data_IF_768949248433
#
_entry.id   IF_768949248433
#
_cell.length_a   1.000
_cell.length_b   1.000
_cell.length_c   1.000
_cell.angle_alpha   90.00
_cell.angle_beta   90.00
_cell.angle_gamma   90.00
#
_symmetry.space_group_name_H-M   'P 1'
#
loop_
_entity.id
_entity.type
_entity.pdbx_description
1 polymer ?
#
# COMPACT_ATOMS: atom_id res chain seq x y z
N UNK A 1 -30.27 -4.94 -28.90
CA UNK A 1 -30.15 -5.51 -27.66
C UNK A 1 -30.47 -4.32 -26.80
N UNK A 2 -31.04 -4.84 -25.25
CA UNK A 2 -30.99 -3.57 -24.21
C UNK A 2 -29.47 -3.77 -23.23
N UNK A 3 -28.98 -2.42 -23.71
CA UNK A 3 -27.64 -2.17 -23.13
C UNK A 3 -27.48 -2.02 -21.68
N UNK A 4 -28.69 -2.48 -20.88
CA UNK A 4 -28.98 -2.41 -19.65
C UNK A 4 -28.09 -3.86 -18.93
N UNK A 5 -28.41 -4.79 -19.88
CA UNK A 5 -27.80 -6.43 -19.37
C UNK A 5 -26.41 -6.84 -19.71
N UNK A 6 -25.77 -5.61 -19.44
CA UNK A 6 -24.00 -5.74 -20.37
C UNK A 6 -23.50 -5.03 -18.97
N UNK A 7 -23.72 -4.48 -17.91
CA UNK A 7 -23.37 -3.72 -16.78
C UNK A 7 -24.20 -4.31 -15.54
N UNK A 8 -23.12 -3.69 -14.40
CA UNK A 8 -21.61 -3.36 -14.16
C UNK A 8 -20.42 -5.28 -14.67
N UNK A 9 -19.68 -3.90 -15.24
CA UNK A 9 -18.56 -5.10 -15.75
C UNK A 9 -17.45 -5.26 -14.80
N UNK A 10 -16.93 -6.40 -14.46
CA UNK A 10 -15.66 -6.71 -13.31
C UNK A 10 -14.37 -6.71 -14.10
N UNK A 11 -13.48 -5.64 -14.58
CA UNK A 11 -12.57 -5.40 -14.94
C UNK A 11 -11.58 -6.25 -13.89
N UNK A 12 -10.29 -7.05 -13.89
CA UNK A 12 -9.31 -7.50 -13.21
C UNK A 12 -8.12 -7.02 -13.70
N UNK A 13 -7.48 -5.73 -13.02
CA UNK A 13 -6.48 -5.66 -13.29
C UNK A 13 -5.00 -6.35 -13.04
N UNK A 14 -4.04 -6.81 -14.36
CA UNK A 14 -3.18 -7.87 -13.37
C UNK A 14 -1.48 -6.81 -13.41
N UNK A 15 -1.34 -6.38 -12.34
CA UNK A 15 -0.17 -4.84 -12.39
C UNK A 15 0.82 -5.70 -11.71
N UNK A 16 1.32 -6.81 -12.39
CA UNK A 16 2.69 -7.88 -12.75
C UNK A 16 3.80 -7.16 -13.29
N UNK A 17 4.60 -7.65 -12.95
CA UNK A 17 6.40 -7.61 -13.99
C UNK A 17 6.49 -8.99 -14.48
N UNK A 18 5.49 -9.75 -14.27
CA UNK A 18 5.87 -10.90 -14.47
C UNK A 18 4.68 -12.22 -15.34
N UNK A 19 4.52 -12.42 -16.50
CA UNK A 19 3.67 -13.14 -17.47
C UNK A 19 3.56 -14.17 -16.84
N UNK A 20 4.08 -15.26 -16.49
CA UNK A 20 3.60 -16.65 -15.84
C UNK A 20 2.84 -16.14 -14.58
N UNK A 21 2.78 -15.53 -14.18
CA UNK A 21 2.09 -14.90 -12.59
C UNK A 21 0.95 -14.46 -13.24
N UNK A 22 1.09 -13.38 -13.98
CA UNK A 22 0.00 -12.23 -14.70
C UNK A 22 -1.57 -13.23 -15.01
N UNK A 23 -0.64 -14.46 -15.78
CA UNK A 23 -1.83 -15.49 -16.98
C UNK A 23 -2.23 -16.09 -15.53
N UNK A 24 -1.59 -16.90 -14.68
CA UNK A 24 -2.25 -17.88 -13.72
C UNK A 24 -3.06 -17.52 -12.50
N UNK A 25 -3.36 -15.55 -12.51
CA UNK A 25 -3.94 -14.59 -11.59
C UNK A 25 -5.06 -14.89 -12.63
N UNK A 26 -4.96 -14.59 -14.29
CA UNK A 26 -5.76 -14.52 -15.16
C UNK A 26 -6.61 -15.34 -15.14
N UNK A 27 -6.24 -16.79 -15.12
CA UNK A 27 -7.33 -18.47 -14.99
C UNK A 27 -7.96 -17.88 -13.68
N UNK A 28 -7.18 -17.74 -12.78
CA UNK A 28 -8.55 -17.71 -11.73
C UNK A 28 -9.26 -16.83 -11.25
N UNK A 29 -9.18 -15.29 -11.89
CA UNK A 29 -10.26 -14.47 -12.04
C UNK A 29 -11.39 -14.71 -12.98
N UNK A 30 -10.83 -15.18 -14.06
CA UNK A 30 -11.90 -15.85 -15.11
C UNK A 30 -12.86 -16.75 -14.27
N UNK A 31 -11.87 -17.59 -14.05
CA UNK A 31 -12.63 -18.82 -13.41
C UNK A 31 -13.96 -18.38 -12.39
N UNK A 32 -13.47 -17.46 -11.25
CA UNK A 32 -13.99 -16.40 -10.14
C UNK A 32 -15.15 -15.61 -11.13
N UNK A 33 -15.43 -15.68 -12.04
CA UNK A 33 -16.31 -14.53 -12.55
C UNK A 33 -16.03 -12.91 -13.17
N UNK A 34 -14.69 -12.74 -13.47
CA UNK A 34 -14.00 -11.46 -14.34
C UNK A 34 -14.71 -11.64 -15.79
N UNK A 35 -15.09 -10.65 -16.14
CA UNK A 35 -15.66 -10.27 -17.30
C UNK A 35 -15.01 -9.39 -18.13
N UNK A 36 -13.51 -8.73 -18.07
CA UNK A 36 -13.00 -7.97 -18.63
C UNK A 36 -11.42 -8.90 -17.72
N UNK A 37 -9.85 -8.87 -18.69
CA UNK A 37 -8.85 -9.21 -18.05
C UNK A 37 -8.21 -7.89 -18.60
N UNK A 38 -7.34 -6.91 -17.71
CA UNK A 38 -6.73 -6.08 -17.81
C UNK A 38 -4.90 -6.29 -18.03
N UNK A 39 -4.29 -6.03 -18.98
CA UNK A 39 -2.37 -5.98 -18.88
C UNK A 39 -2.51 -4.73 -18.52
N UNK A 40 -2.22 -4.58 -16.95
CA UNK A 40 -1.88 -3.42 -16.40
C UNK A 40 0.04 -2.72 -16.93
N UNK A 41 -0.49 -1.46 -16.35
CA UNK A 41 0.93 -0.88 -17.31
C UNK A 41 1.85 -1.49 -16.49
N UNK A 42 2.41 -1.78 -15.35
CA UNK A 42 4.05 -2.72 -15.32
C UNK A 42 3.71 -3.94 -15.66
N UNK A 43 2.53 -4.89 -16.42
CA UNK A 43 3.00 -6.03 -16.67
C UNK A 43 3.58 -6.12 -18.40
N UNK A 44 3.07 -4.81 -18.80
CA UNK A 44 3.51 -4.26 -20.94
C UNK A 44 4.38 -3.66 -20.51
N UNK A 45 4.84 -2.56 -19.73
CA UNK A 45 6.35 -2.07 -19.58
C UNK A 45 7.42 -3.21 -19.02
N UNK A 46 7.17 -4.53 -18.71
CA UNK A 46 8.08 -5.83 -18.15
C UNK A 46 8.51 -6.27 -19.61
N UNK A 47 7.03 -6.80 -20.04
CA UNK A 47 6.95 -8.23 -20.89
C UNK A 47 6.33 -7.76 -22.18
N UNK A 48 6.53 -6.25 -22.41
CA UNK A 48 5.87 -5.95 -24.09
C UNK A 48 4.72 -6.52 -24.30
N UNK A 49 3.94 -6.12 -25.24
CA UNK A 49 2.52 -6.57 -25.47
C UNK A 49 2.79 -8.24 -25.97
N UNK A 50 3.80 -8.82 -25.56
CA UNK A 50 3.50 -10.10 -25.82
C UNK A 50 2.52 -10.90 -24.48
N UNK A 51 2.95 -9.89 -23.48
CA UNK A 51 1.64 -9.61 -22.37
C UNK A 51 -0.05 -10.25 -22.98
N UNK A 52 -0.32 -9.02 -23.72
CA UNK A 52 -1.44 -8.88 -24.48
C UNK A 52 -1.88 -10.32 -24.89
N UNK A 53 -1.00 -10.48 -26.12
CA UNK A 53 -1.42 -11.52 -27.23
C UNK A 53 -1.38 -12.67 -26.34
N UNK A 54 -0.67 -13.20 -24.95
CA UNK A 54 -0.77 -14.20 -24.29
C UNK A 54 -2.25 -14.41 -23.74
N UNK A 55 -2.67 -13.27 -23.26
CA UNK A 55 -3.73 -13.30 -22.24
C UNK A 55 -4.90 -13.48 -23.37
N UNK A 56 -5.09 -12.68 -24.72
CA UNK A 56 -6.10 -13.10 -25.68
C UNK A 56 -6.23 -14.05 -26.46
N UNK A 57 -4.57 -15.17 -26.43
CA UNK A 57 -5.10 -16.42 -26.64
C UNK A 57 -5.49 -17.13 -25.62
N UNK A 58 -5.59 -17.01 -24.33
CA UNK A 58 -5.70 -17.77 -23.14
C UNK A 58 -7.55 -17.90 -22.83
N UNK A 59 -7.87 -16.60 -23.55
CA UNK A 59 -9.30 -15.68 -22.77
C UNK A 59 -9.81 -15.41 -24.55
N UNK A 60 -10.10 -16.12 -25.56
CA UNK A 60 -10.31 -15.13 -26.87
C UNK A 60 -11.99 -14.79 -26.64
N UNK A 61 -12.80 -15.41 -25.81
CA UNK A 61 -14.02 -14.94 -25.55
C UNK A 61 -14.12 -13.67 -24.43
N UNK A 62 -12.95 -13.27 -23.59
CA UNK A 62 -13.05 -11.96 -22.75
C UNK A 62 -12.42 -10.76 -23.39
N UNK A 63 -13.20 -9.61 -23.31
CA UNK A 63 -12.48 -8.41 -23.25
C UNK A 63 -10.87 -8.44 -22.82
N UNK A 64 -10.01 -7.81 -23.44
CA UNK A 64 -8.39 -7.79 -23.05
C UNK A 64 -8.35 -6.34 -23.11
N UNK A 65 -7.94 -6.03 -22.45
CA UNK A 65 -7.53 -4.28 -21.91
C UNK A 65 -6.05 -3.92 -21.82
N UNK A 66 -5.99 -3.37 -22.89
CA UNK A 66 -4.12 -3.04 -22.56
C UNK A 66 -4.20 -1.71 -22.04
N UNK A 67 -3.64 -1.49 -20.90
CA UNK A 67 -3.63 -0.57 -19.80
C UNK A 67 -1.82 0.44 -20.59
N UNK A 68 -1.94 0.55 -21.61
CA UNK A 68 -0.69 1.35 -22.48
C UNK A 68 -0.49 2.79 -21.73
N UNK A 69 -1.16 3.57 -20.56
CA UNK A 69 -1.06 4.87 -20.70
C UNK A 69 -0.21 5.81 -21.61
N UNK A 70 -0.82 5.50 -23.34
CA UNK A 70 -0.71 6.54 -23.90
C UNK A 70 -0.62 7.61 -23.51
N UNK A 71 0.32 8.61 -23.67
CA UNK A 71 0.47 9.37 -23.47
C UNK A 71 1.29 10.72 -24.47
N UNK A 72 1.71 9.99 -25.77
CA UNK A 72 2.19 10.15 -27.04
C UNK A 72 2.23 9.15 -27.87
N UNK A 73 2.46 9.51 -29.39
CA UNK A 73 2.36 8.65 -30.59
C UNK A 73 1.06 7.71 -30.37
N UNK A 74 0.00 8.24 -30.08
CA UNK A 74 -1.75 7.68 -30.63
C UNK A 74 -1.72 7.02 -30.78
N UNK A 75 -1.95 6.69 -32.60
CA UNK A 75 -1.73 6.05 -33.44
C UNK A 75 -0.87 4.46 -33.66
N UNK A 76 0.54 5.30 -32.74
CA UNK A 76 1.40 3.76 -33.19
C UNK A 76 1.01 2.68 -31.99
N UNK A 77 1.46 3.56 -30.37
CA UNK A 77 0.74 2.34 -29.32
C UNK A 77 -0.49 1.71 -29.60
N UNK A 78 -1.78 2.57 -30.11
CA UNK A 78 -3.10 1.62 -30.10
C UNK A 78 -3.17 0.87 -31.25
N UNK A 79 -2.37 1.11 -32.55
CA UNK A 79 -2.17 0.37 -33.63
C UNK A 79 -1.54 -1.41 -33.04
N UNK A 80 -0.60 -0.95 -31.97
CA UNK A 80 0.37 -1.99 -31.72
C UNK A 80 -0.43 -2.76 -30.86
N UNK A 81 -0.90 -2.39 -30.27
CA UNK A 81 -2.35 -2.61 -28.82
C UNK A 81 -3.07 -3.77 -29.60
N UNK A 82 -3.47 -2.98 -30.72
CA UNK A 82 -4.86 -3.78 -31.01
C UNK A 82 -3.99 -4.86 -32.16
N UNK A 83 -3.00 -4.48 -32.77
CA UNK A 83 -2.64 -5.94 -33.57
C UNK A 83 -2.14 -7.04 -32.45
N UNK A 84 -2.14 -6.79 -31.06
CA UNK A 84 -1.48 -7.54 -30.09
C UNK A 84 -2.58 -8.28 -29.33
N UNK A 85 -4.01 -7.82 -29.95
CA UNK A 85 -5.02 -8.56 -29.55
C UNK A 85 -5.91 -7.94 -28.05
N UNK A 86 -5.77 -6.80 -27.97
CA UNK A 86 -6.12 -5.49 -27.18
C UNK A 86 -7.63 -5.38 -27.57
N UNK A 87 -9.15 -5.65 -26.93
CA UNK A 87 -9.83 -4.73 -27.26
C UNK A 87 -10.34 -3.47 -26.91
N UNK A 88 -9.69 -2.99 -26.09
CA UNK A 88 -9.93 -1.45 -25.02
C UNK A 88 -8.37 -1.09 -25.29
N UNK A 89 -7.96 -0.17 -25.59
CA UNK A 89 -6.56 0.63 -25.42
C UNK A 89 -6.87 2.03 -24.33
N UNK A 90 -5.77 2.14 -23.34
CA UNK A 90 -5.97 3.16 -22.35
C UNK A 90 -5.30 4.13 -22.45
N UNK A 91 -5.81 5.26 -22.57
CA UNK A 91 -5.01 6.88 -23.01
C UNK A 91 -5.34 7.33 -21.75
N UNK A 92 -4.24 8.50 -21.68
CA UNK A 92 -4.07 9.48 -20.24
C UNK A 92 -4.89 10.65 -20.59
N UNK A 93 -5.96 11.13 -20.10
CA UNK A 93 -6.42 12.12 -19.95
C UNK A 93 -5.82 13.51 -20.00
N UNK A 94 -4.62 13.28 -19.49
CA UNK A 94 -3.33 14.22 -19.76
C UNK A 94 -2.70 14.61 -20.82
N UNK A 95 -2.85 13.73 -21.81
CA UNK A 95 -2.26 14.11 -23.15
C UNK A 95 -2.80 14.60 -23.73
N UNK A 96 -1.84 15.09 -24.88
CA UNK A 96 -2.64 16.34 -25.92
C UNK A 96 -3.78 15.90 -26.54
N UNK A 97 -4.53 16.69 -26.61
CA UNK A 97 -6.11 16.90 -27.88
C UNK A 97 -6.01 15.85 -29.17
N UNK A 98 -4.48 16.72 -29.66
CA UNK A 98 -4.12 15.56 -31.24
C UNK A 98 -3.92 14.31 -30.78
N UNK A 99 -3.09 13.77 -29.95
CA UNK A 99 -3.24 12.32 -29.14
C UNK A 99 -4.25 11.91 -28.95
N UNK A 100 -5.15 12.26 -28.14
CA UNK A 100 -6.65 11.09 -28.03
C UNK A 100 -7.16 11.08 -29.18
N UNK A 101 -7.45 12.19 -30.28
CA UNK A 101 -7.95 11.72 -31.85
C UNK A 101 -7.11 10.96 -32.47
N UNK A 102 -6.34 11.20 -32.57
CA UNK A 102 -5.11 9.78 -33.42
C UNK A 102 -5.23 8.51 -33.01
N UNK A 103 -5.64 8.13 -31.33
CA UNK A 103 -5.75 7.26 -30.62
C UNK A 103 -6.85 6.69 -31.12
N UNK A 104 -7.92 7.64 -31.03
CA UNK A 104 -9.68 7.24 -32.10
C UNK A 104 -9.66 7.03 -33.27
N UNK A 105 -8.69 7.28 -34.02
CA UNK A 105 -8.80 7.13 -35.47
C UNK A 105 -8.51 5.87 -35.59
N UNK A 106 -7.15 5.58 -34.91
CA UNK A 106 -6.33 4.17 -34.81
C UNK A 106 -7.14 3.46 -34.26
N UNK A 107 -7.87 3.55 -33.63
CA UNK A 107 -9.18 2.30 -32.52
C UNK A 107 -10.25 1.53 -33.42
N UNK A 108 -10.58 2.86 -34.13
CA UNK A 108 -11.65 2.85 -35.38
C UNK A 108 -10.98 2.36 -36.62
N UNK A 109 -9.97 2.33 -36.73
CA UNK A 109 -9.34 1.58 -38.12
C UNK A 109 -8.52 0.08 -37.58
N UNK A 110 -8.54 -0.15 -36.38
CA UNK A 110 -8.54 -1.72 -35.89
C UNK A 110 -9.39 -2.54 -35.27
N UNK A 111 -10.56 -2.11 -34.77
CA UNK A 111 -11.57 -2.57 -34.23
C UNK A 111 -11.04 -2.84 -33.10
N UNK A 112 -10.68 -1.67 -32.08
CA UNK A 112 -10.67 -1.80 -31.23
C UNK A 112 -11.08 -0.39 -30.14
N UNK A 113 -11.62 0.02 -28.49
CA UNK A 113 -12.13 0.41 -28.19
C UNK A 113 -11.10 1.59 -27.42
N UNK A 114 -11.34 2.94 -27.05
CA UNK A 114 -10.40 3.54 -26.31
C UNK A 114 -11.62 3.86 -25.11
N UNK A 115 -10.29 3.72 -24.02
CA UNK A 115 -10.46 4.12 -22.56
C UNK A 115 -9.69 4.76 -22.12
N UNK A 116 -10.38 6.55 -22.13
CA UNK A 116 -9.72 7.61 -21.45
C UNK A 116 -9.23 7.82 -19.51
N UNK A 117 -7.81 7.68 -19.47
CA UNK A 117 -7.67 7.57 -17.59
C UNK A 117 -7.73 9.01 -17.20
N UNK A 118 -8.32 9.52 -16.28
CA UNK A 118 -8.49 10.90 -15.86
C UNK A 118 -7.43 10.91 -14.64
N UNK A 119 -6.43 10.13 -14.96
CA UNK A 119 -5.38 9.89 -13.24
C UNK A 119 -4.32 11.38 -13.79
N UNK A 120 -4.46 12.56 -12.74
CA UNK A 120 -3.92 13.58 -13.14
C UNK A 120 -4.53 15.32 -13.71
N UNK A 121 -5.53 14.79 -13.97
CA UNK A 121 -6.35 15.40 -14.55
C UNK A 121 -6.58 16.70 -13.62
N UNK A 122 -6.43 17.87 -13.50
CA UNK A 122 -7.16 19.29 -12.65
C UNK A 122 -8.18 18.80 -12.77
N UNK A 123 -8.89 19.47 -13.88
CA UNK A 123 -10.49 19.41 -13.59
C UNK A 123 -10.90 18.58 -14.37
N UNK A 124 -11.26 17.17 -13.58
CA UNK A 124 -11.87 16.03 -14.41
C UNK A 124 -13.20 16.17 -15.27
N UNK A 125 -13.78 17.14 -14.43
CA UNK A 125 -15.27 17.18 -14.87
C UNK A 125 -15.51 17.56 -16.43
N UNK A 126 -14.20 18.98 -16.32
CA UNK A 126 -14.21 19.35 -17.78
C UNK A 126 -13.74 18.72 -18.88
N UNK A 127 -12.53 17.71 -18.29
CA UNK A 127 -11.66 17.15 -19.23
C UNK A 127 -12.61 15.76 -19.91
N UNK A 128 -13.15 14.99 -19.08
CA UNK A 128 -14.29 14.04 -19.13
C UNK A 128 -15.13 14.40 -20.54
N UNK A 129 -15.93 15.74 -20.19
CA UNK A 129 -17.08 16.55 -21.64
C UNK A 129 -16.02 16.68 -22.97
N UNK A 130 -14.58 16.65 -22.72
CA UNK A 130 -13.95 17.15 -23.93
C UNK A 130 -13.64 15.95 -24.81
N UNK A 131 -13.16 14.97 -24.06
CA UNK A 131 -12.93 13.35 -24.62
C UNK A 131 -14.13 12.24 -24.77
N UNK A 132 -15.43 12.90 -24.25
CA UNK A 132 -16.40 12.20 -24.96
C UNK A 132 -16.86 13.42 -26.45
N UNK A 133 -16.74 14.37 -26.64
CA UNK A 133 -16.89 14.31 -27.41
C UNK A 133 -16.04 14.33 -29.03
N UNK A 134 -13.96 13.80 -28.82
CA UNK A 134 -13.99 13.27 -29.18
C UNK A 134 -13.89 11.59 -29.53
N UNK A 135 -15.12 11.22 -29.52
CA UNK A 135 -15.50 10.03 -29.95
C UNK A 135 -14.93 9.03 -28.88
N UNK A 136 -14.48 8.86 -27.68
CA UNK A 136 -13.95 7.74 -27.00
C UNK A 136 -14.77 7.34 -26.31
N UNK A 137 -14.81 5.72 -25.96
CA UNK A 137 -15.77 4.81 -25.39
C UNK A 137 -16.29 4.65 -24.06
N UNK A 138 -15.14 5.34 -23.47
CA UNK A 138 -14.92 4.92 -21.96
C UNK A 138 -14.47 6.06 -21.20
N UNK A 139 -14.41 6.50 -20.20
CA UNK A 139 -14.38 7.16 -19.20
C UNK A 139 -13.65 6.59 -18.43
N UNK A 140 -12.50 6.48 -17.64
CA UNK A 140 -12.10 5.79 -16.29
C UNK A 140 -11.62 7.32 -15.51
N UNK A 141 -12.44 7.04 -14.03
CA UNK A 141 -11.73 7.93 -12.75
C UNK A 141 -11.31 7.04 -12.10
N UNK A 142 -9.95 7.66 -11.94
CA UNK A 142 -8.65 6.77 -11.63
C UNK A 142 -7.79 7.54 -10.61
N UNK A 143 -8.28 7.73 -9.07
CA UNK A 143 -7.00 7.74 -8.03
C UNK A 143 -5.96 7.01 -7.91
N UNK A 144 -4.44 7.97 -8.24
CA UNK A 144 -3.23 6.94 -8.67
C UNK A 144 -2.58 6.62 -7.51
N UNK A 145 -2.35 5.03 -7.53
CA UNK A 145 -1.67 4.57 -5.98
C UNK A 145 -0.96 5.48 -5.34
N UNK A 146 -0.15 6.65 -5.34
CA UNK A 146 0.36 7.25 -4.64
C UNK A 146 -0.49 8.23 -3.88
N UNK A 147 -1.65 8.72 -4.65
CA UNK A 147 -2.51 9.45 -4.26
C UNK A 147 -3.70 8.82 -3.48
N UNK A 148 -3.85 7.49 -3.33
CA UNK A 148 -4.73 7.00 -2.81
C UNK A 148 -3.79 6.68 -1.33
N UNK A 149 -2.02 6.09 -1.46
CA UNK A 149 -1.83 6.46 -0.11
C UNK A 149 -1.99 7.42 0.46
N UNK A 150 -2.50 8.39 0.13
CA UNK A 150 -2.56 9.90 0.57
C UNK A 150 -4.02 10.21 1.05
N UNK A 151 -5.17 9.23 1.09
CA UNK A 151 -6.30 8.85 1.47
C UNK A 151 -7.41 9.27 0.63
N UNK A 152 -6.92 9.62 -0.80
CA UNK A 152 -7.85 10.26 -1.62
C UNK A 152 -9.15 9.02 -1.77
N UNK A 153 -10.17 9.77 -2.70
CA UNK A 153 -11.22 8.56 -2.60
C UNK A 153 -12.07 9.00 -4.01
N UNK A 154 -12.02 8.10 -5.23
CA UNK A 154 -12.60 8.00 -6.43
C UNK A 154 -13.99 7.95 -6.16
N UNK A 155 -15.08 7.84 -5.28
CA UNK A 155 -16.56 7.26 -5.38
C UNK A 155 -16.93 8.74 -5.04
N UNK A 156 -16.60 9.87 -4.84
CA UNK A 156 -16.78 11.07 -4.72
C UNK A 156 -17.15 12.16 -6.13
N UNK A 157 -16.05 12.25 -6.43
CA UNK A 157 -15.55 12.46 -7.42
C UNK A 157 -16.53 11.34 -8.80
N UNK A 158 -16.86 10.30 -9.17
CA UNK A 158 -17.37 9.55 -10.05
C UNK A 158 -18.67 10.08 -10.09
N UNK A 159 -19.55 10.21 -8.63
CA UNK A 159 -20.99 10.56 -8.30
C UNK A 159 -21.48 12.17 -8.99
N UNK A 160 -19.99 12.98 -9.13
CA UNK A 160 -20.85 14.24 -9.58
C UNK A 160 -20.26 14.17 -11.08
N UNK A 161 -19.88 13.07 -11.66
CA UNK A 161 -19.61 13.28 -13.07
C UNK A 161 -20.56 12.68 -14.21
N UNK A 162 -20.61 11.27 -13.20
CA UNK A 162 -21.89 10.33 -14.02
C UNK A 162 -23.21 11.04 -14.08
N UNK A 163 -23.60 12.39 -13.72
CA UNK A 163 -24.61 12.75 -14.21
C UNK A 163 -24.54 13.98 -15.43
N UNK A 164 -23.45 13.89 -16.45
CA UNK A 164 -23.10 14.80 -16.84
C UNK A 164 -22.63 14.09 -18.28
N UNK A 165 -21.99 12.80 -17.83
CA UNK A 165 -21.06 11.85 -18.93
C UNK A 165 -22.37 10.70 -19.87
N UNK A 166 -22.81 10.68 -21.03
CA UNK A 166 -23.37 10.05 -21.54
C UNK A 166 -23.05 8.60 -22.34
N UNK A 167 -21.41 8.22 -21.97
CA UNK A 167 -20.70 7.40 -22.15
C UNK A 167 -20.14 6.21 -20.65
N UNK A 168 -20.25 5.00 -21.01
CA UNK A 168 -20.03 4.02 -19.62
C UNK A 168 -18.80 4.90 -18.64
N UNK A 169 -18.66 4.85 -17.58
CA UNK A 169 -17.81 5.06 -16.83
C UNK A 169 -17.08 3.90 -15.85
N UNK A 170 -15.82 3.98 -16.11
CA UNK A 170 -15.26 3.14 -15.30
C UNK A 170 -14.67 3.78 -14.16
N UNK A 171 -14.34 3.01 -12.65
CA UNK A 171 -13.93 3.49 -11.57
C UNK A 171 -12.41 2.87 -11.17
N UNK A 172 -11.38 3.16 -11.51
CA UNK A 172 -10.14 2.70 -10.90
C UNK A 172 -9.69 3.13 -9.15
N UNK A 173 -8.93 2.49 -8.71
CA UNK A 173 -8.12 2.88 -7.56
C UNK A 173 -8.47 2.71 -5.86
N UNK A 174 -8.49 1.12 -5.61
CA UNK A 174 -8.54 0.28 -4.24
C UNK A 174 -9.68 0.41 -4.06
N UNK A 175 -10.56 -0.33 -5.01
CA UNK A 175 -11.61 -1.16 -5.23
C UNK A 175 -11.78 -2.58 -4.49
N UNK A 176 -12.65 -2.63 -3.49
CA UNK A 176 -12.80 -3.76 -2.91
C UNK A 176 -14.01 -4.07 -2.55
N UNK A 177 -14.44 -5.06 -1.74
CA UNK A 177 -15.99 -5.77 -1.01
C UNK A 177 -16.50 -4.80 -0.53
N UNK A 178 -15.77 -3.77 0.10
CA UNK A 178 -16.75 -2.81 1.13
C UNK A 178 -17.00 -0.98 -0.57
N UNK A 179 -16.03 -1.26 -0.86
CA UNK A 179 -16.08 0.33 -1.75
C UNK A 179 -16.98 -0.59 -3.46
N UNK A 180 -16.98 -1.08 -4.10
CA UNK A 180 -17.83 -1.62 -5.01
C UNK A 180 -19.10 -1.50 -5.16
N UNK A 181 -19.63 -1.31 -4.25
CA UNK A 181 -21.35 -1.44 -4.00
C UNK A 181 -21.83 0.07 -3.78
N UNK A 182 -20.91 1.09 -3.94
CA UNK A 182 -21.14 2.65 -3.53
C UNK A 182 -20.80 2.87 -4.96
N UNK A 183 -19.56 2.59 -5.52
CA UNK A 183 -19.34 3.11 -6.77
C UNK A 183 -20.32 2.28 -8.01
N UNK A 184 -21.11 2.02 -8.02
CA UNK A 184 -21.91 1.39 -8.39
C UNK A 184 -23.21 2.02 -8.75
N UNK A 185 -24.00 2.40 -7.13
CA UNK A 185 -24.29 3.36 -7.09
C UNK A 185 -24.15 4.97 -7.43
N UNK A 186 -23.37 5.38 -7.56
CA UNK A 186 -22.47 6.47 -8.08
C UNK A 186 -22.28 6.64 -9.50
N UNK A 187 -22.74 5.24 -10.29
CA UNK A 187 -22.66 5.37 -11.60
C UNK A 187 -22.30 4.75 -12.61
N UNK A 188 -21.22 3.88 -11.59
CA UNK A 188 -19.98 3.24 -12.33
C UNK A 188 -20.62 1.78 -13.00
N UNK A 189 -20.05 2.21 -14.37
CA UNK A 189 -20.74 0.94 -15.31
C UNK A 189 -19.29 -0.33 -15.55
N UNK A 190 -18.22 -0.10 -14.75
CA UNK A 190 -16.71 -0.80 -15.67
C UNK A 190 -15.88 -0.55 -13.80
N UNK A 191 -16.38 -1.84 -12.90
CA UNK A 191 -15.42 -1.77 -12.18
C UNK A 191 -14.06 -2.21 -12.27
N UNK A 192 -13.03 -1.56 -11.70
CA UNK A 192 -11.58 -1.86 -12.18
C UNK A 192 -10.74 -2.35 -10.56
N UNK A 193 -10.85 -3.62 -10.49
CA UNK A 193 -9.81 -4.03 -9.24
C UNK A 193 -8.66 -4.73 -9.38
N UNK A 194 -7.88 -4.37 -8.63
CA UNK A 194 -6.40 -4.92 -8.97
C UNK A 194 -6.01 -5.69 -7.60
N UNK A 195 -5.53 -4.86 -6.63
CA UNK A 195 -4.97 -5.59 -5.59
C UNK A 195 -5.52 -6.00 -4.63
N UNK A 196 -7.13 -5.81 -4.69
CA UNK A 196 -7.86 -6.81 -3.74
C UNK A 196 -8.38 -8.01 -4.45
N UNK A 197 -7.81 -8.84 -5.54
CA UNK A 197 -7.93 -9.71 -6.40
C UNK A 197 -6.47 -9.87 -6.30
N UNK A 198 -5.49 -9.45 -6.61
CA UNK A 198 -4.32 -9.87 -7.01
C UNK A 198 -3.51 -10.33 -6.05
N UNK A 199 -3.61 -9.51 -5.10
CA UNK A 199 -2.66 -9.61 -3.66
C UNK A 199 -3.54 -10.98 -2.32
N UNK A 200 -4.69 -11.38 -3.08
CA UNK A 200 -5.57 -12.57 -2.37
C UNK A 200 -4.97 -13.32 -2.34
N UNK A 201 -5.05 -14.48 -1.47
CA UNK A 201 -4.31 -16.22 -1.02
C UNK A 201 -5.08 -17.01 -2.48
N UNK A 202 -6.05 -16.62 -2.47
CA UNK A 202 -6.99 -16.95 -3.83
C UNK A 202 -7.28 -16.68 -4.45
N UNK A 203 -7.32 -16.21 -5.34
CA UNK A 203 -8.08 -15.01 -6.62
C UNK A 203 -8.93 -15.03 -7.35
N UNK A 204 -9.44 -16.10 -7.56
CA UNK A 204 -10.93 -17.05 -7.73
C UNK A 204 -11.62 -16.54 -6.87
N UNK A 205 -11.84 -17.07 -5.31
CA UNK A 205 -12.68 -16.67 -4.65
C UNK A 205 -12.82 -15.10 -4.16
N UNK A 206 -11.67 -14.53 -4.19
CA UNK A 206 -11.45 -13.02 -4.01
C UNK A 206 -12.63 -12.33 -5.54
N UNK A 207 -12.25 -13.08 -6.37
CA UNK A 207 -13.74 -12.44 -7.53
C UNK A 207 -14.76 -12.75 -7.37
N UNK A 208 -14.95 -14.04 -6.99
CA UNK A 208 -16.71 -14.52 -6.81
C UNK A 208 -17.08 -13.49 -5.76
N UNK A 209 -16.20 -13.40 -4.47
CA UNK A 209 -16.87 -12.40 -3.52
C UNK A 209 -17.19 -11.11 -4.72
N UNK A 210 -16.17 -10.40 -5.42
CA UNK A 210 -16.63 -8.77 -5.46
C UNK A 210 -17.54 -8.83 -6.53
N UNK A 211 -17.42 -9.89 -7.87
CA UNK A 211 -19.33 -10.19 -7.78
C UNK A 211 -20.53 -10.31 -7.33
N UNK A 212 -20.79 -11.20 -6.28
CA UNK A 212 -21.56 -10.84 -5.25
C UNK A 212 -22.37 -9.94 -4.86
N UNK A 213 -20.67 -9.31 -4.77
CA UNK A 213 -21.32 -7.55 -3.86
C UNK A 213 -21.87 -6.79 -5.16
N UNK A 214 -21.32 -7.58 -6.44
CA UNK A 214 -21.63 -6.26 -7.60
C UNK A 214 -22.95 -6.51 -7.96
N UNK A 215 -23.74 -7.67 -7.85
CA UNK A 215 -24.79 -8.64 -7.87
C UNK A 215 -25.99 -8.06 -6.82
N UNK A 216 -25.49 -8.39 -5.98
CA UNK A 216 -26.29 -7.98 -4.29
C UNK A 216 -26.67 -6.41 -3.99
N UNK A 217 -25.21 -5.74 -4.38
CA UNK A 217 -25.43 -3.83 -4.30
C UNK A 217 -25.30 -4.07 -3.16
N UNK A 218 -24.58 -4.55 -2.35
CA UNK A 218 -24.28 -4.45 -0.73
C UNK A 218 -23.11 -4.63 -0.20
N UNK A 219 -22.05 -3.95 0.60
CA UNK A 219 -20.74 -4.04 1.48
C UNK A 219 -20.52 -5.60 1.93
N UNK A 220 -20.04 -5.67 1.83
CA UNK A 220 -19.06 -6.68 2.26
C UNK A 220 -17.99 -6.48 3.46
N UNK A 221 -17.49 -6.75 4.61
CA UNK A 221 -16.74 -6.52 5.54
C UNK A 221 -15.59 -7.37 5.37
N UNK A 222 -13.96 -6.98 5.20
CA UNK A 222 -12.83 -7.46 4.82
C UNK A 222 -12.35 -6.79 6.14
N UNK A 223 -11.30 -7.31 6.53
CA UNK A 223 -9.56 -6.99 7.40
C UNK A 223 -8.69 -6.69 6.72
N UNK A 224 -8.39 -7.61 5.46
CA UNK A 224 -7.43 -6.78 4.32
C UNK A 224 -7.79 -5.92 3.12
N UNK A 225 -7.16 -5.49 2.70
CA UNK A 225 -7.27 -4.37 1.43
C UNK A 225 -8.27 -3.27 1.73
N UNK A 226 -8.15 -3.00 3.19
CA UNK A 226 -8.76 -1.56 3.64
C UNK A 226 -7.38 -0.98 3.63
N UNK A 227 -8.00 0.44 3.26
CA UNK A 227 -6.95 1.81 3.48
C UNK A 227 -7.65 2.28 5.29
N UNK A 228 -7.12 1.79 5.88
CA UNK A 228 -7.32 2.49 7.01
C UNK A 228 -6.80 3.94 7.62
N UNK A 229 -7.58 4.94 8.23
CA UNK A 229 -7.44 5.82 8.76
C UNK A 229 -6.62 5.88 9.58
N UNK A 230 -6.45 4.89 10.70
CA UNK A 230 -6.02 4.91 11.63
C UNK A 230 -4.33 3.87 11.90
N UNK A 231 -3.12 4.66 11.81
CA UNK A 231 -2.11 3.99 11.27
C UNK A 231 -1.77 3.21 12.62
N UNK A 232 -2.38 3.23 13.85
CA UNK A 232 -1.94 2.49 15.24
C UNK A 232 -2.22 0.99 14.59
N UNK A 233 -3.55 0.55 14.03
CA UNK A 233 -4.32 -0.42 13.71
C UNK A 233 -3.53 -1.27 12.52
N UNK A 234 -2.75 -0.52 11.85
CA UNK A 234 -1.98 -0.92 10.97
C UNK A 234 -0.58 -1.52 11.06
N UNK A 235 -0.02 -0.82 12.04
CA UNK A 235 1.21 -1.44 12.96
C UNK A 235 0.87 -2.41 13.64
N UNK A 236 0.01 -2.65 14.38
CA UNK A 236 -0.39 -3.73 15.38
C UNK A 236 -0.27 -5.09 13.52
N UNK A 237 -0.83 -5.02 12.74
CA UNK A 237 -0.48 -6.25 11.59
C UNK A 237 0.63 -6.11 11.33
N UNK A 238 1.20 -5.26 11.12
CA UNK A 238 2.86 -5.12 10.31
C UNK A 238 3.96 -5.39 10.89
N UNK A 239 4.95 -5.98 10.50
CA UNK A 239 6.21 -6.21 11.14
C UNK A 239 7.29 -5.14 10.86
N UNK A 240 7.98 -4.87 11.66
CA UNK A 240 8.98 -3.42 11.59
C UNK A 240 10.17 -3.70 10.54
N UNK A 241 9.82 -5.34 9.47
CA UNK A 241 10.42 -5.19 8.65
C UNK A 241 9.89 -4.98 7.30
N UNK A 242 8.67 -5.45 7.78
CA UNK A 242 7.49 -4.42 6.17
C UNK A 242 7.42 -3.08 6.27
N UNK A 243 7.96 -2.33 7.58
CA UNK A 243 7.72 -1.01 7.38
C UNK A 243 8.94 -0.21 6.88
N UNK A 244 10.47 -1.00 7.56
CA UNK A 244 11.58 -0.52 6.61
C UNK A 244 11.31 -1.18 5.53
N UNK A 245 11.03 -1.79 4.83
CA UNK A 245 10.56 -2.08 3.17
C UNK A 245 9.76 -1.34 2.36
N UNK A 246 8.65 -0.71 3.55
CA UNK A 246 8.12 0.49 2.90
C UNK A 246 8.49 1.85 2.84
N UNK A 247 9.84 1.53 3.93
CA UNK A 247 10.55 3.78 3.57
C UNK A 247 11.58 3.15 2.90
N UNK A 248 12.11 1.70 2.11
CA UNK A 248 12.79 2.02 1.04
C UNK A 248 14.21 1.35 1.98
N UNK A 249 14.05 0.62 3.16
CA UNK A 249 15.04 -0.13 3.89
C UNK A 249 15.54 0.93 4.53
N UNK A 250 15.05 1.90 5.37
CA UNK A 250 15.40 2.82 5.91
C UNK A 250 14.50 2.98 7.31
N UNK A 251 15.50 3.71 8.29
CA UNK A 251 14.63 4.15 9.44
C UNK A 251 14.85 3.04 10.37
N UNK A 252 15.59 1.82 10.27
CA UNK A 252 15.54 0.92 11.44
C UNK A 252 16.50 1.81 12.54
N UNK A 253 16.45 1.60 13.63
CA UNK A 253 17.53 1.62 14.91
C UNK A 253 18.76 0.86 14.87
N UNK A 254 20.07 1.32 14.86
CA UNK A 254 21.34 0.47 14.94
C UNK A 254 21.64 -0.13 16.53
N UNK A 255 22.02 -1.05 17.24
CA UNK A 255 22.25 -1.72 18.05
C UNK A 255 21.27 -1.30 19.52
N UNK A 256 19.76 -1.33 18.92
CA UNK A 256 19.15 -1.01 19.94
C UNK A 256 18.20 -2.33 19.55
N UNK A 257 17.98 -3.16 21.25
CA UNK A 257 17.60 -4.33 21.05
C UNK A 257 16.37 -4.52 21.69
N UNK A 258 14.80 -5.51 21.23
CA UNK A 258 13.58 -5.54 22.09
C UNK A 258 14.14 -6.17 23.29
N UNK A 259 13.90 -5.97 24.27
CA UNK A 259 14.82 -7.07 25.55
C UNK A 259 13.30 -7.30 25.93
N UNK A 260 12.06 -7.89 25.43
CA UNK A 260 10.51 -8.13 26.10
C UNK A 260 10.55 -8.24 24.09
N UNK A 261 9.62 -9.61 23.95
CA UNK A 261 8.74 -9.81 22.80
C UNK A 261 7.21 -9.36 22.51
N UNK A 262 6.99 -7.80 23.22
CA UNK A 262 6.00 -7.51 23.20
C UNK A 262 6.00 -6.53 22.13
N UNK A 263 4.92 -6.20 20.90
CA UNK A 263 4.87 -5.18 20.34
C UNK A 263 4.98 -3.51 20.88
N UNK A 264 5.73 -2.88 20.18
CA UNK A 264 6.00 -1.49 20.66
C UNK A 264 5.21 -0.94 19.76
N UNK A 265 4.60 0.61 19.46
CA UNK A 265 3.65 1.12 19.37
C UNK A 265 3.23 2.36 19.26
N UNK A 266 3.90 3.56 19.53
CA UNK A 266 3.11 4.85 19.67
C UNK A 266 3.47 6.20 19.33
N UNK A 267 3.12 7.26 19.55
CA UNK A 267 4.14 8.59 18.96
C UNK A 267 5.22 9.24 20.12
N UNK A 268 6.53 9.74 19.56
CA UNK A 268 7.73 9.68 20.39
C UNK A 268 7.47 11.15 21.09
N UNK A 269 8.03 10.60 22.50
CA UNK A 269 8.32 11.75 23.30
C UNK A 269 10.05 12.04 24.22
N UNK A 270 10.25 12.56 23.17
CA UNK A 270 12.25 12.22 22.82
C UNK A 270 12.39 12.61 24.17
N UNK A 271 13.87 12.41 24.51
CA UNK A 271 14.33 12.99 25.65
C UNK A 271 16.05 12.80 25.62
N UNK A 272 16.76 13.59 25.78
CA UNK A 272 18.20 14.01 25.71
C UNK A 272 18.80 13.71 27.16
N UNK A 273 19.49 12.92 27.12
CA UNK A 273 20.21 12.94 28.82
C UNK A 273 21.62 12.72 28.61
N UNK A 274 22.37 12.29 29.80
CA UNK A 274 24.10 12.50 30.24
C UNK A 274 23.88 10.80 30.17
N UNK A 275 24.88 10.46 29.95
CA UNK A 275 25.06 8.86 30.20
C UNK A 275 25.05 8.64 32.27
N UNK A 276 24.04 7.73 32.20
CA UNK A 276 23.45 7.51 33.69
C UNK A 276 22.82 8.50 34.39
N UNK A 277 22.68 9.84 33.88
CA UNK A 277 21.15 10.43 34.14
C UNK A 277 20.07 10.00 34.06
N UNK A 278 18.89 9.60 35.12
CA UNK A 278 17.81 9.31 35.02
C UNK A 278 16.95 10.13 35.39
N UNK A 279 17.45 11.43 35.65
CA UNK A 279 16.19 12.40 36.05
C UNK A 279 15.17 12.96 35.07
N UNK A 280 15.69 13.24 33.84
CA UNK A 280 14.79 13.28 32.88
C UNK A 280 14.25 12.67 32.11
N UNK A 281 14.40 11.02 31.92
CA UNK A 281 13.90 9.76 32.07
C UNK A 281 12.58 9.50 32.42
N UNK A 282 12.83 10.06 34.15
CA UNK A 282 11.63 9.88 34.61
C UNK A 282 10.57 10.74 34.69
N UNK A 283 11.11 11.92 34.49
CA UNK A 283 10.08 13.01 34.27
C UNK A 283 9.24 13.33 33.00
N UNK A 284 9.44 12.47 32.05
CA UNK A 284 9.07 12.15 30.68
C UNK A 284 7.76 11.61 30.98
N UNK A 285 7.44 10.45 32.00
CA UNK A 285 6.71 9.71 31.89
C UNK A 285 5.41 11.26 32.37
N UNK A 286 5.52 11.86 33.46
CA UNK A 286 4.91 12.81 33.50
C UNK A 286 4.30 14.07 32.50
N UNK A 287 4.87 13.87 31.34
CA UNK A 287 4.84 14.44 30.23
C UNK A 287 4.04 13.94 28.93
N UNK A 288 4.13 12.90 29.47
CA UNK A 288 3.79 11.75 28.26
C UNK A 288 2.21 11.29 28.31
N UNK A 289 1.23 10.81 27.64
CA UNK A 289 -0.01 10.39 26.89
C UNK A 289 0.26 9.56 26.58
N UNK A 290 -1.39 8.82 27.08
CA UNK A 290 -1.53 7.45 27.40
C UNK A 290 -1.54 6.97 25.22
N UNK A 291 -0.77 6.09 25.02
CA UNK A 291 -0.55 5.90 23.69
C UNK A 291 0.91 5.98 23.55
N UNK A 292 1.46 6.93 23.91
CA UNK A 292 3.04 7.55 23.49
C UNK A 292 4.34 6.47 23.94
N UNK A 293 5.28 6.64 22.88
CA UNK A 293 6.49 5.75 23.42
C UNK A 293 7.54 6.58 23.84
N UNK A 294 8.54 6.50 24.96
CA UNK A 294 9.51 7.46 25.33
C UNK A 294 10.77 6.63 24.83
N UNK A 295 11.22 7.88 23.93
CA UNK A 295 12.62 7.72 22.84
C UNK A 295 13.76 8.66 23.85
N UNK A 296 14.86 7.58 24.55
CA UNK A 296 15.96 8.18 25.00
C UNK A 296 17.56 8.39 24.63
N UNK A 297 17.79 9.61 24.24
CA UNK A 297 19.67 9.77 24.08
C UNK A 297 19.95 9.36 25.25
N UNK A 298 21.06 8.33 25.50
CA UNK A 298 21.59 8.57 26.73
C UNK A 298 23.29 8.12 26.84
N UNK A 299 23.33 9.00 25.03
CA UNK A 299 24.96 8.77 24.74
C UNK A 299 25.25 7.22 24.24
N UNK A 300 24.32 6.46 24.39
CA UNK A 300 25.02 4.76 24.28
C UNK A 300 25.22 4.02 24.73
N UNK A 301 26.25 4.90 26.53
CA UNK A 301 27.19 3.96 27.31
C UNK A 301 26.32 4.12 28.27
N UNK A 302 27.38 3.97 29.31
CA UNK A 302 26.74 4.34 31.57
C UNK A 302 26.35 3.34 32.03
N UNK A 303 26.07 4.03 33.19
CA UNK A 303 24.81 3.19 34.28
C UNK A 303 23.48 3.23 33.33
N UNK A 304 22.33 2.58 33.73
CA UNK A 304 21.35 2.37 34.04
C UNK A 304 20.47 3.80 34.24
N UNK A 305 19.57 4.26 33.38
CA UNK A 305 18.98 5.44 33.62
C UNK A 305 17.41 4.81 33.23
N UNK A 306 17.08 3.81 33.24
CA UNK A 306 15.65 3.16 33.21
C UNK A 306 15.50 1.64 33.68
N UNK A 307 14.61 1.39 34.79
CA UNK A 307 14.16 0.05 35.40
C UNK A 307 12.70 -0.35 35.94
N UNK A 308 12.84 -1.34 36.33
CA UNK A 308 11.27 -1.82 36.38
C UNK A 308 10.08 -0.82 37.24
N UNK A 309 10.27 0.12 38.24
CA UNK A 309 9.98 1.51 38.58
C UNK A 309 9.14 2.38 38.18
N UNK A 310 10.08 2.71 36.61
CA UNK A 310 9.97 3.80 35.64
C UNK A 310 8.74 2.93 34.85
N UNK A 311 8.87 1.78 34.41
CA UNK A 311 7.95 0.51 33.83
C UNK A 311 6.85 0.77 34.81
N UNK A 312 6.51 0.04 35.51
CA UNK A 312 5.26 0.29 36.41
C UNK A 312 4.60 1.83 36.36
N UNK A 313 5.08 2.83 36.32
CA UNK A 313 4.54 3.93 35.70
C UNK A 313 4.03 4.32 34.83
N UNK A 314 5.01 3.65 34.14
CA UNK A 314 4.71 3.88 32.49
C UNK A 314 3.22 3.03 31.90
N UNK A 315 2.90 1.90 32.57
CA UNK A 315 2.04 1.01 32.41
C UNK A 315 0.82 1.73 33.15
N UNK A 316 0.42 2.06 33.90
CA UNK A 316 -0.48 2.82 35.06
C UNK A 316 -0.62 4.06 34.22
N UNK A 317 0.13 4.69 33.68
CA UNK A 317 -0.55 6.03 32.38
C UNK A 317 -0.60 5.58 31.06
N UNK A 318 -0.72 4.54 30.80
CA UNK A 318 -1.26 3.78 29.47
C UNK A 318 0.20 4.25 28.44
N UNK A 319 1.41 4.41 28.97
CA UNK A 319 2.26 4.47 28.24
C UNK A 319 2.66 3.24 27.40
N UNK A 320 3.08 3.37 26.00
CA UNK A 320 3.71 1.84 24.91
C UNK A 320 4.56 1.27 25.00
N UNK A 321 5.67 2.04 25.77
CA UNK A 321 6.90 1.53 26.12
C UNK A 321 7.63 2.45 25.93
N UNK A 322 9.03 2.02 26.01
CA UNK A 322 10.41 2.87 26.07
C UNK A 322 11.39 2.41 24.79
N UNK A 323 12.06 3.29 24.32
CA UNK A 323 13.65 2.85 23.41
C UNK A 323 14.56 3.52 23.74
N UNK A 324 15.54 2.88 24.09
CA UNK A 324 16.79 3.88 25.08
C UNK A 324 18.47 3.67 23.85
N UNK A 325 18.61 4.65 23.65
CA UNK A 325 20.18 4.54 23.43
C UNK A 325 21.06 4.89 24.30
N UNK A 326 21.36 3.66 25.60
CA UNK A 326 21.61 3.73 26.88
C UNK A 326 21.47 2.48 27.44
N UNK A 327 21.63 2.10 28.99
CA UNK A 327 21.33 1.23 29.78
C UNK A 327 20.25 1.05 30.09
N UNK A 328 19.66 -0.18 30.35
CA UNK A 328 18.82 -0.43 31.32
C UNK A 328 19.02 -1.33 32.32
N UNK A 329 17.74 -1.57 33.38
CA UNK A 329 18.03 -2.64 34.31
C UNK A 329 16.81 -3.25 34.71
N UNK A 330 16.99 -4.53 35.65
CA UNK A 330 15.70 -4.94 35.99
C UNK A 330 14.99 -5.82 34.85
N UNK A 331 15.42 -6.59 34.01
CA UNK A 331 14.84 -6.78 33.13
C UNK A 331 13.68 -8.00 33.15
N UNK A 332 14.07 -8.89 33.83
CA UNK A 332 13.28 -9.89 34.78
C UNK A 332 11.96 -9.34 34.59
N UNK A 333 11.85 -8.50 35.90
CA UNK A 333 10.81 -7.97 36.53
C UNK A 333 10.01 -7.19 35.33
N UNK A 334 10.67 -6.05 34.79
CA UNK A 334 9.96 -5.93 33.30
C UNK A 334 9.26 -7.14 32.75
N UNK A 335 9.99 -7.61 32.28
CA UNK A 335 9.04 -9.10 31.05
C UNK A 335 8.08 -9.57 31.93
N UNK A 336 7.95 -9.81 33.02
CA UNK A 336 6.79 -10.11 33.80
C UNK A 336 5.07 -9.37 33.90
N UNK A 337 5.84 -8.03 33.67
CA UNK A 337 4.81 -7.05 33.60
C UNK A 337 4.36 -6.66 32.36
N UNK A 338 4.97 -6.96 31.47
CA UNK A 338 4.41 -6.71 29.65
C UNK A 338 5.23 -5.78 29.00
N UNK A 339 5.96 -4.94 29.46
CA UNK A 339 6.09 -3.86 29.03
C UNK A 339 7.35 -3.90 27.85
N UNK A 340 6.94 -3.05 27.08
CA UNK A 340 7.92 -3.08 25.81
C UNK A 340 8.79 -2.09 25.97
N UNK A 341 10.21 -2.67 26.10
CA UNK A 341 11.49 -2.00 26.76
C UNK A 341 12.47 -2.32 25.53
N UNK A 342 13.33 -1.13 24.71
CA UNK A 342 14.46 -1.59 23.53
C UNK A 342 15.27 -0.63 24.40
N UNK A 343 16.67 -1.29 24.05
CA UNK A 343 18.00 -0.53 24.32
C UNK A 343 18.76 -1.37 24.26
N UNK A 344 20.08 -0.45 24.02
CA UNK A 344 21.73 -1.03 23.35
C UNK A 344 21.91 -1.97 24.70
N UNK A 345 22.27 -1.56 25.71
CA UNK A 345 22.71 -2.22 26.94
C UNK A 345 21.84 -2.39 28.33
N UNK A 346 21.98 -3.44 29.38
CA UNK A 346 22.05 -4.36 30.20
C UNK A 346 23.01 -3.76 30.88
N UNK A 347 22.63 -3.00 32.15
CA UNK A 347 23.67 -2.94 33.23
C UNK A 347 23.21 -2.69 34.47
N UNK A 348 23.55 -3.73 35.21
CA UNK A 348 22.53 -3.82 37.07
C UNK A 348 22.98 -2.61 37.91
N UNK A 349 23.85 -1.75 37.21
CA UNK A 349 24.12 -0.32 38.21
C UNK A 349 23.34 0.73 37.90
N UNK A 350 22.91 0.86 39.02
CA UNK A 350 21.80 2.41 38.68
C UNK A 350 22.23 3.83 38.05
N UNK A 351 22.49 4.73 37.28
CA UNK A 351 22.67 5.58 37.11
C UNK A 351 22.35 6.75 38.47
N UNK A 352 22.75 8.19 38.15
CA UNK A 352 22.01 9.33 39.58
C UNK A 352 20.94 9.79 38.78
N UNK A 353 20.25 10.51 39.72
CA UNK A 353 19.64 11.96 39.22
C UNK A 353 20.16 13.42 39.33
N UNK A 354 20.73 13.61 38.02
CA UNK A 354 21.80 14.71 37.93
C UNK A 354 21.20 16.00 37.67
N UNK A 355 19.69 15.36 36.78
CA UNK A 355 18.80 16.61 36.67
C UNK A 355 18.78 17.39 35.01
N UNK A 356 20.28 16.86 34.33
CA UNK A 356 20.69 17.29 33.13
C UNK A 356 20.08 16.35 32.14
N UNK A 357 19.81 17.29 30.71
CA UNK A 357 19.05 17.09 29.60
C UNK A 357 17.89 17.60 29.46
N UNK A 358 17.25 17.19 28.47
CA UNK A 358 15.88 17.98 27.97
C UNK A 358 14.75 17.06 27.35
N UNK A 359 14.04 17.40 27.03
CA UNK A 359 12.57 16.48 27.00
C UNK A 359 12.23 17.46 25.70
N UNK A 360 11.43 16.15 24.78
CA UNK A 360 10.89 16.85 23.53
C UNK A 360 11.73 17.85 22.36
N UNK A 361 13.25 17.83 22.31
CA UNK A 361 14.07 18.38 21.43
C UNK A 361 14.35 16.60 20.25
N UNK A 362 14.78 17.27 19.11
CA UNK A 362 15.20 16.69 18.10
C UNK A 362 16.35 15.54 18.56
N UNK A 363 16.74 14.44 18.65
CA UNK A 363 17.40 13.41 18.98
C UNK A 363 18.09 12.35 18.09
N UNK A 364 19.05 12.04 18.39
CA UNK A 364 19.81 10.69 17.88
C UNK A 364 19.68 9.72 18.14
N UNK A 365 19.20 8.96 18.33
CA UNK A 365 19.08 7.25 18.64
C UNK A 365 19.06 6.06 18.36
N UNK A 366 19.70 5.05 18.52
CA UNK A 366 20.34 4.32 17.35
C UNK A 366 20.78 4.86 15.85
N UNK A 367 21.01 5.98 15.64
CA UNK A 367 21.76 6.37 14.52
C UNK A 367 20.61 7.08 13.58
N UNK A 368 19.17 7.34 14.68
CA UNK A 368 18.23 7.74 13.09
C UNK A 368 18.18 8.66 14.32
N UNK A 369 17.24 9.92 13.47
CA UNK A 369 16.92 11.30 13.75
C UNK A 369 15.22 11.13 14.15
N UNK A 370 15.17 11.60 15.61
CA UNK A 370 14.00 11.37 16.35
C UNK A 370 13.54 12.78 16.63
N UNK A 371 12.35 12.96 16.13
CA UNK A 371 11.79 14.25 16.77
C UNK A 371 10.09 13.62 17.42
N UNK A 372 9.63 14.60 18.07
CA UNK A 372 8.23 14.38 19.06
C UNK A 372 7.26 14.51 17.99
N UNK A 373 6.47 13.20 18.59
CA UNK A 373 5.44 12.97 17.66
C UNK A 373 5.76 12.37 16.54
N UNK A 374 7.10 12.10 15.93
CA UNK A 374 6.94 10.74 15.15
C UNK A 374 6.67 9.34 15.48
N UNK A 375 6.29 8.26 14.57
CA UNK A 375 5.90 7.18 15.30
C UNK A 375 7.25 6.28 15.50
N UNK A 376 7.08 5.29 16.32
CA UNK A 376 7.79 4.57 16.50
C UNK A 376 7.28 2.77 16.65
N UNK A 377 8.12 1.84 15.64
CA UNK A 377 7.50 0.73 16.22
C UNK A 377 8.68 0.11 16.83
N UNK A 378 8.44 -1.41 17.38
CA UNK A 378 9.41 -2.09 17.79
C UNK A 378 8.05 -3.51 17.74
N UNK A 379 9.39 -4.71 17.27
CA UNK A 379 9.11 -6.01 17.28
C UNK A 379 10.40 -6.85 17.91
N UNK A 380 10.59 -8.20 17.77
CA UNK A 380 11.51 -8.95 17.68
C UNK A 380 12.97 -8.49 16.63
N UNK A 381 12.54 -8.13 15.99
CA UNK A 381 13.55 -8.05 14.95
C UNK A 381 14.24 -6.31 15.20
N UNK A 382 13.97 -5.57 15.89
CA UNK A 382 14.04 -4.03 16.06
C UNK A 382 12.79 -3.36 16.42
N UNK A 383 13.26 -1.31 16.13
CA UNK A 383 12.77 -0.69 16.28
C UNK A 383 13.05 0.05 14.97
N UNK A 384 12.36 0.80 14.65
CA UNK A 384 11.80 1.36 13.30
C UNK A 384 11.15 2.95 13.63
N UNK A 385 12.00 4.31 13.21
CA UNK A 385 10.88 5.15 13.40
C UNK A 385 10.74 6.19 11.78
N UNK A 386 9.52 6.22 11.92
CA UNK A 386 8.42 7.00 11.04
C UNK A 386 8.50 8.57 11.20
N UNK A 387 8.73 9.48 10.47
CA UNK A 387 8.22 10.95 10.56
C UNK A 387 6.90 10.65 10.36
N UNK A 388 6.43 11.92 11.35
CA UNK A 388 4.87 12.25 11.53
C UNK A 388 4.32 12.39 10.47
N UNK A 389 5.25 13.20 9.29
CA UNK A 389 4.45 13.60 7.98
C UNK A 389 3.67 12.63 7.23
N UNK A 390 4.55 11.59 7.27
CA UNK A 390 4.51 9.87 6.77
C UNK A 390 3.87 9.41 6.82
N UNK A 391 3.38 9.33 8.22
CA UNK A 391 2.59 7.84 8.50
C UNK A 391 1.64 7.23 8.07
N UNK A 392 1.02 7.96 7.73
CA UNK A 392 -0.33 7.57 6.78
C UNK A 392 0.22 6.62 5.05
N UNK A 393 1.05 7.44 4.75
CA UNK A 393 1.85 7.04 3.35
C UNK A 393 2.39 5.61 3.81
N UNK A 394 3.28 5.60 5.04
CA UNK A 394 4.33 4.62 5.14
C UNK A 394 3.08 3.56 6.13
N UNK A 395 2.22 3.61 6.23
CA UNK A 395 1.78 2.69 7.40
C UNK A 395 0.54 1.81 5.77
N UNK A 396 0.29 2.89 5.48
CA UNK A 396 -0.49 1.93 4.25
C UNK A 396 0.17 1.38 3.20
N UNK A 397 1.67 1.47 2.73
CA UNK A 397 2.69 0.87 2.49
C UNK A 397 3.14 -0.10 3.08
N UNK A 398 3.42 -0.51 4.07
CA UNK A 398 3.79 -1.60 5.19
C UNK A 398 2.95 -2.35 4.91
N UNK A 399 1.56 -2.39 4.79
CA UNK A 399 0.22 -2.80 4.58
C UNK A 399 0.00 -3.36 3.37
N UNK A 400 0.41 -3.19 2.12
CA UNK A 400 0.16 -3.59 0.92
C UNK A 400 1.73 -4.43 0.81
N UNK A 401 2.81 -4.51 1.35
CA UNK A 401 4.18 -5.14 1.47
C UNK A 401 3.31 -6.76 2.20
N UNK A 402 2.77 -6.53 3.28
CA UNK A 402 2.15 -7.07 4.16
C UNK A 402 1.46 -8.49 3.17
N UNK A 403 0.14 -7.36 2.54
CA UNK A 403 -0.75 -8.00 1.86
C UNK A 403 -0.13 -9.20 0.70
N UNK A 404 0.95 -8.61 0.07
CA UNK A 404 1.51 -9.56 -1.13
C UNK A 404 2.63 -10.39 -0.51
N UNK A 405 3.23 -9.86 0.66
CA UNK A 405 3.94 -11.44 1.66
C UNK A 405 2.93 -12.50 1.69
N UNK A 406 1.68 -12.12 2.25
CA UNK A 406 0.95 -13.18 2.51
C UNK A 406 0.38 -14.22 1.55
N UNK A 407 -0.06 -13.42 0.37
CA UNK A 407 0.38 -14.49 -1.02
C UNK A 407 0.92 -15.14 -1.36
N UNK A 408 2.12 -14.38 -1.08
CA UNK A 408 3.57 -15.40 -1.73
C UNK A 408 4.15 -16.25 -0.76
N UNK A 409 3.29 -16.07 0.66
CA UNK A 409 3.70 -17.26 1.61
C UNK A 409 2.67 -18.64 1.16
N UNK A 410 1.66 -17.99 0.90
CA UNK A 410 0.58 -19.08 0.19
C UNK A 410 1.18 -19.60 -0.91
N UNK A 411 1.39 -19.15 -2.14
CA UNK A 411 2.00 -19.72 -3.25
C UNK A 411 3.19 -20.63 -3.18
N UNK A 412 4.35 -20.73 -1.71
CA UNK A 412 5.28 -21.77 -1.26
C UNK A 412 4.24 -22.66 -0.58
N UNK A 413 3.50 -22.50 0.14
CA UNK A 413 2.85 -23.08 1.12
C UNK A 413 2.36 -24.33 -0.03
N UNK A 414 1.82 -24.12 -1.56
CA UNK A 414 1.02 -24.95 -2.12
C UNK A 414 2.47 -25.42 -3.09
N UNK A 415 3.90 -25.85 -2.58
CA UNK A 415 4.36 -25.80 -3.32
C UNK A 415 5.14 -25.59 -4.10
N UNK A 416 5.74 -24.27 -4.14
CA UNK A 416 6.70 -23.44 -4.93
C UNK A 416 7.83 -22.97 -4.29
N UNK A 417 8.88 -22.76 -4.62
CA UNK A 417 9.81 -21.83 -3.55
C UNK A 417 9.91 -20.81 -3.84
N UNK A 418 10.45 -19.69 -3.18
CA UNK A 418 10.11 -18.49 -3.12
C UNK A 418 11.26 -17.70 -4.67
N UNK A 419 12.24 -18.58 -4.70
CA UNK A 419 12.72 -18.17 -6.10
C UNK A 419 12.27 -18.47 -7.44
N UNK A 420 11.34 -19.17 -7.23
CA UNK A 420 10.58 -19.97 -8.46
C UNK A 420 9.08 -18.50 -8.49
N UNK A 421 8.98 -18.91 -7.43
CA UNK A 421 7.97 -17.38 -7.32
C UNK A 421 7.95 -16.39 -7.59
N UNK A 422 9.50 -15.92 -7.21
CA UNK A 422 9.76 -14.33 -7.21
C UNK A 422 10.59 -14.08 -8.82
N UNK A 423 10.35 -15.13 -9.54
CA UNK A 423 11.48 -15.81 -11.09
C UNK A 423 12.74 -15.32 -10.88
N UNK A 424 13.71 -15.11 -9.60
CA UNK A 424 14.64 -14.36 -9.30
C UNK A 424 15.52 -14.95 -10.51
N UNK A 425 15.64 -16.19 -11.14
CA UNK A 425 16.55 -16.29 -12.02
C UNK A 425 16.52 -15.15 -13.59
N UNK A 426 15.46 -14.74 -13.54
CA UNK A 426 15.42 -13.65 -14.86
C UNK A 426 16.40 -12.61 -14.34
N UNK A 427 16.82 -12.34 -13.21
CA UNK A 427 17.23 -11.15 -13.02
C UNK A 427 19.22 -11.54 -12.83
N UNK A 428 19.29 -13.24 -13.02
CA UNK A 428 21.00 -13.48 -13.00
C UNK A 428 21.53 -12.83 -14.47
N UNK A 429 22.57 -11.81 -14.00
CA UNK A 429 23.70 -11.47 -14.87
C UNK A 429 23.73 -13.06 -16.36
N UNK A 430 23.47 -12.69 -17.13
CA UNK A 430 23.97 -13.59 -18.18
C UNK A 430 25.44 -13.83 -18.63
N UNK A 431 26.23 -14.24 -17.82
CA UNK A 431 27.67 -14.59 -17.81
C UNK A 431 27.60 -15.48 -19.76
N UNK A 432 27.86 -14.56 -20.16
CA UNK A 432 28.22 -15.38 -21.98
C UNK A 432 29.30 -16.17 -21.85
#
# INVERSE_FOLDING_TARGET
MDMTSKFPILQVALDFVNLKRAVQIAKESVAGGADWIEAGTPLIKSEGLNSVRKIKKLFPEKTIVADMKVIDTGRYEVESAAKAGADVVVVLGVADDSTVNEAVDAANNYGCEIMVDLMNVDDIGKRAIEVEKMGVDYICIHVSIDQQMRGMNPVKELARISKKIGIPLAIAGGMNTESVADAIKGGASIIIVGGAITKAENARIATERIKKVMKEKRPLKSKLYKKYTDPRKIFEMVSTANISDAMHRKGDMKNIKGLSDFKLIGTAVTVKTYPGDWAKPIEAIDISKKGDVIVIDAGGTGNAVWGELASCSCIKKGISGVVIDGSVRDIEEIRRMKFPVYARNISPTAGEPKGMGEINIPIICGGISVRQGDWVVGDSDGVVVIPKEKVVEISNRALDIFEKENRIREEIRRGSTLSKVMEIKRWEKVKG
#
